data_IF_511848340391
#
_entry.id   IF_511848340391
#
_cell.length_a   1.000
_cell.length_b   1.000
_cell.length_c   1.000
_cell.angle_alpha   90.00
_cell.angle_beta   90.00
_cell.angle_gamma   90.00
#
_symmetry.space_group_name_H-M   'P 1'
#
loop_
_entity.id
_entity.type
_entity.pdbx_description
1 polymer ?
#
# COMPACT_ATOMS: atom_id res chain seq x y z
N UNK A 1 -6.69 9.40 1.82
CA UNK A 1 -7.64 8.12 1.92
C UNK A 1 -7.31 7.79 2.91
N UNK A 2 -8.95 7.01 4.17
CA UNK A 2 -8.16 6.16 5.54
C UNK A 2 -7.39 5.03 4.74
N UNK A 3 -6.46 4.08 5.45
CA UNK A 3 -5.74 3.23 5.36
C UNK A 3 -6.98 1.89 5.51
N UNK A 4 -7.42 1.00 4.46
CA UNK A 4 -8.02 -0.15 4.87
C UNK A 4 -7.40 -1.58 4.77
N UNK A 5 -7.92 -2.60 5.47
CA UNK A 5 -7.27 -3.58 5.46
C UNK A 5 -7.07 -4.35 4.32
N UNK A 6 -7.67 -4.35 3.45
CA UNK A 6 -7.74 -4.44 2.19
C UNK A 6 -6.77 -4.32 1.88
N UNK A 7 -6.30 -3.06 1.67
CA UNK A 7 -5.39 -2.19 0.78
C UNK A 7 -3.92 -2.70 1.09
N UNK A 8 -3.85 -3.22 2.75
CA UNK A 8 -2.67 -3.57 3.59
C UNK A 8 -2.26 -4.84 2.84
N UNK A 9 -3.53 -5.86 2.64
CA UNK A 9 -3.47 -7.31 2.52
C UNK A 9 -2.68 -7.39 0.92
N UNK A 10 -3.59 -6.05 0.14
CA UNK A 10 -3.29 -6.25 -1.37
C UNK A 10 -1.92 -5.85 -1.91
N UNK A 11 -1.40 -5.36 -0.85
CA UNK A 11 -0.08 -5.12 -0.81
C UNK A 11 1.28 -5.78 -0.29
N UNK A 12 0.83 -6.88 0.67
CA UNK A 12 1.23 -8.06 1.16
C UNK A 12 1.96 -7.09 2.32
N UNK A 13 1.68 -6.11 3.25
CA UNK A 13 2.31 -5.30 3.83
C UNK A 13 1.70 -6.03 5.45
N UNK A 14 0.87 -6.79 5.70
CA UNK A 14 -0.44 -7.76 6.81
C UNK A 14 0.98 -7.81 8.21
N UNK A 15 1.80 -8.63 7.41
CA UNK A 15 2.84 -8.78 8.40
C UNK A 15 3.74 -8.06 9.07
N UNK A 16 3.63 -6.65 8.88
CA UNK A 16 4.60 -5.50 8.99
C UNK A 16 4.15 -4.96 10.15
N UNK A 17 5.01 -4.16 11.21
CA UNK A 17 4.13 -3.58 11.99
C UNK A 17 3.40 -1.79 11.25
N UNK A 18 2.42 -1.55 12.32
CA UNK A 18 1.90 -0.77 11.87
C UNK A 18 2.41 0.50 11.66
N UNK A 19 3.64 1.20 11.82
CA UNK A 19 4.34 1.90 11.81
C UNK A 19 5.44 2.10 9.95
N UNK A 20 5.74 0.64 9.89
CA UNK A 20 6.46 0.73 8.89
C UNK A 20 4.86 0.30 7.34
N UNK A 21 3.67 -0.24 7.93
CA UNK A 21 2.89 -0.14 6.97
C UNK A 21 2.19 1.62 6.50
N UNK A 22 2.00 1.84 7.77
CA UNK A 22 1.74 3.83 7.66
C UNK A 22 2.87 4.47 6.56
N UNK A 23 4.04 4.27 7.11
CA UNK A 23 5.22 4.81 6.28
C UNK A 23 5.50 4.48 4.81
N UNK A 24 5.17 3.06 4.91
CA UNK A 24 5.21 2.49 3.29
C UNK A 24 4.09 2.74 2.61
N UNK A 25 2.89 2.81 2.61
CA UNK A 25 1.22 3.68 2.11
C UNK A 25 1.80 5.10 1.50
N UNK A 26 2.31 5.90 2.64
CA UNK A 26 2.65 7.00 2.64
C UNK A 26 3.46 7.64 1.33
N UNK A 27 3.87 6.44 0.72
CA UNK A 27 4.89 6.77 -0.32
C UNK A 27 4.70 6.46 -1.88
N UNK A 28 3.75 5.92 -1.39
CA UNK A 28 2.85 5.01 -2.60
C UNK A 28 2.20 5.77 -3.12
N UNK A 29 2.45 5.58 -4.79
CA UNK A 29 1.06 6.35 -5.48
C UNK A 29 -0.08 5.51 -6.02
N UNK A 30 -1.39 6.30 -6.64
CA UNK A 30 -2.63 5.41 -6.35
C UNK A 30 -2.34 4.47 -8.04
N UNK A 31 -1.17 4.49 -9.24
CA UNK A 31 -0.76 3.79 -10.34
C UNK A 31 0.41 4.12 -10.44
N UNK A 32 1.19 2.82 -10.84
CA UNK A 32 2.74 2.79 -11.45
C UNK A 32 2.64 4.05 -12.15
N UNK A 33 3.57 4.88 -12.10
CA UNK A 33 3.99 6.09 -13.46
C UNK A 33 4.43 5.75 -14.89
N UNK A 34 4.17 6.24 -15.67
CA UNK A 34 4.62 6.03 -17.09
C UNK A 34 5.74 6.41 -17.09
N UNK A 35 6.75 5.81 -17.81
CA UNK A 35 8.00 6.19 -17.86
C UNK A 35 8.39 7.40 -18.90
N UNK A 36 7.04 7.41 -19.73
CA UNK A 36 7.19 8.22 -20.71
C UNK A 36 6.80 9.09 -20.36
N UNK A 37 6.08 9.44 -19.75
CA UNK A 37 4.62 10.59 -18.76
C UNK A 37 5.82 10.92 -17.73
N UNK A 38 6.77 10.71 -17.02
CA UNK A 38 7.98 10.95 -16.42
C UNK A 38 8.81 11.64 -16.98
N UNK A 39 9.26 11.55 -18.38
CA UNK A 39 10.61 11.82 -18.80
C UNK A 39 10.01 13.02 -19.43
N UNK A 40 8.67 13.65 -20.40
CA UNK A 40 8.20 14.45 -20.55
C UNK A 40 7.98 15.63 -19.14
N UNK A 41 7.19 15.15 -18.11
CA UNK A 41 7.09 16.17 -17.27
C UNK A 41 8.82 16.56 -16.52
N UNK A 42 9.73 15.83 -16.88
CA UNK A 42 11.33 16.24 -15.78
C UNK A 42 11.53 17.21 -16.94
N UNK A 43 11.37 16.76 -18.02
CA UNK A 43 11.91 17.99 -19.25
C UNK A 43 11.05 19.58 -19.02
N UNK A 44 9.72 19.10 -19.31
CA UNK A 44 9.23 20.31 -18.96
C UNK A 44 9.49 21.35 -17.96
N UNK A 45 10.13 20.60 -16.87
CA UNK A 45 10.07 21.40 -15.44
C UNK A 45 11.68 21.66 -15.33
N UNK A 46 12.25 21.40 -16.99
CA UNK A 46 13.80 21.66 -16.75
C UNK A 46 14.86 21.03 -15.46
N UNK A 47 14.23 20.09 -14.97
CA UNK A 47 14.70 19.12 -14.27
C UNK A 47 15.48 18.20 -14.60
N UNK A 48 15.24 17.07 -15.85
CA UNK A 48 16.02 16.44 -16.20
C UNK A 48 15.94 15.96 -17.65
N UNK A 49 16.83 16.10 -18.64
CA UNK A 49 16.45 15.92 -20.03
C UNK A 49 18.16 15.41 -20.55
N UNK A 50 17.75 14.56 -21.96
CA UNK A 50 18.60 14.70 -22.57
C UNK A 50 18.98 15.30 -23.88
N UNK A 51 19.99 16.15 -23.78
CA UNK A 51 19.76 17.21 -24.81
C UNK A 51 20.84 17.12 -25.93
N UNK A 52 21.24 15.55 -25.85
CA UNK A 52 21.91 15.40 -26.96
C UNK A 52 22.23 13.53 -26.49
N UNK A 53 22.45 13.19 -27.52
CA UNK A 53 22.05 10.81 -27.65
C UNK A 53 23.32 10.95 -26.22
N UNK A 54 23.98 11.95 -26.46
CA UNK A 54 25.02 11.28 -25.32
C UNK A 54 25.24 12.25 -23.57
N UNK A 55 24.11 13.32 -23.56
CA UNK A 55 24.22 14.17 -22.90
C UNK A 55 23.00 14.21 -21.95
N UNK A 56 23.11 14.08 -20.62
CA UNK A 56 21.95 14.85 -20.28
C UNK A 56 22.24 16.56 -19.32
N UNK A 57 21.30 17.08 -19.26
CA UNK A 57 21.16 18.53 -18.76
C UNK A 57 19.95 18.84 -17.80
N UNK A 58 20.05 19.83 -17.28
CA UNK A 58 18.68 20.14 -16.14
C UNK A 58 19.46 20.28 -14.65
N UNK A 59 18.43 20.63 -13.79
CA UNK A 59 18.61 20.76 -12.62
C UNK A 59 19.59 20.18 -12.13
N UNK A 60 18.79 18.46 -12.03
CA UNK A 60 19.58 17.13 -11.42
C UNK A 60 20.59 16.81 -11.85
N UNK A 61 21.08 17.25 -13.09
CA UNK A 61 22.27 16.75 -13.76
C UNK A 61 23.50 17.91 -13.19
N UNK A 62 22.60 19.04 -13.14
CA UNK A 62 23.62 19.87 -12.59
C UNK A 62 24.18 20.03 -11.10
N UNK A 63 23.10 19.09 -10.07
CA UNK A 63 23.51 19.27 -9.25
C UNK A 63 24.21 18.10 -8.83
N UNK A 64 24.39 16.94 -9.20
CA UNK A 64 24.81 15.35 -9.32
C UNK A 64 25.80 15.06 -8.80
N UNK A 65 26.99 16.24 -9.28
CA UNK A 65 28.53 16.39 -8.24
C UNK A 65 28.05 16.52 -7.08
N UNK A 66 27.59 17.12 -6.73
CA UNK A 66 27.26 17.78 -5.30
C UNK A 66 26.34 16.52 -4.11
N UNK A 67 25.44 16.44 -4.59
CA UNK A 67 24.68 14.80 -3.83
C UNK A 67 25.28 13.62 -3.27
N UNK A 68 24.95 13.16 -2.19
CA UNK A 68 25.64 12.19 -1.52
C UNK A 68 25.31 10.80 -2.43
N UNK A 69 26.65 10.19 -2.52
CA UNK A 69 26.58 8.94 -2.97
C UNK A 69 25.47 8.13 -3.81
N UNK A 70 24.73 7.52 -2.53
CA UNK A 70 23.70 6.61 -2.24
C UNK A 70 22.38 7.54 -3.30
N UNK A 71 22.26 8.77 -3.25
CA UNK A 71 21.46 9.69 -3.98
C UNK A 71 21.60 9.50 -5.36
N UNK A 72 23.21 9.80 -5.65
CA UNK A 72 23.47 9.44 -7.12
C UNK A 72 23.16 7.97 -7.65
N UNK A 73 23.48 7.15 -6.88
CA UNK A 73 23.13 5.83 -7.28
C UNK A 73 21.91 5.78 -7.48
N UNK A 74 21.02 6.14 -6.67
CA UNK A 74 19.44 5.72 -6.91
C UNK A 74 19.15 6.75 -7.74
N UNK A 75 19.25 7.88 -8.40
CA UNK A 75 19.42 8.67 -9.18
C UNK A 75 19.57 7.80 -10.76
N UNK A 76 20.29 7.15 -10.51
CA UNK A 76 21.42 6.33 -11.53
C UNK A 76 20.11 5.24 -11.95
N UNK A 77 20.06 4.38 -11.01
CA UNK A 77 18.56 3.66 -11.22
C UNK A 77 17.66 4.12 -11.71
N UNK A 78 16.90 5.52 -11.64
CA UNK A 78 15.88 5.94 -12.55
C UNK A 78 16.00 6.39 -13.64
N UNK A 79 17.11 7.06 -13.51
CA UNK A 79 17.89 6.92 -14.98
C UNK A 79 17.37 5.94 -15.93
N UNK A 80 18.12 4.89 -15.62
CA UNK A 80 18.14 3.79 -16.36
C UNK A 80 16.46 3.03 -16.28
N UNK A 81 15.77 3.47 -15.87
CA UNK A 81 14.58 3.38 -15.85
C UNK A 81 14.11 4.26 -16.21
N UNK A 82 13.87 5.46 -16.34
CA UNK A 82 13.34 6.32 -17.61
C UNK A 82 13.50 6.39 -19.23
N UNK A 83 14.87 6.24 -19.24
CA UNK A 83 15.57 6.68 -20.37
C UNK A 83 16.66 5.14 -21.04
N UNK A 84 16.52 3.94 -20.23
CA UNK A 84 17.38 3.08 -20.44
C UNK A 84 16.25 2.70 -21.54
N UNK A 85 15.06 2.30 -22.04
CA UNK A 85 14.14 1.89 -23.10
C UNK A 85 13.45 0.33 -22.95
N UNK A 86 14.17 -0.54 -21.40
CA UNK A 86 13.76 -1.16 -20.83
C UNK A 86 12.26 -1.42 -19.73
N UNK A 87 12.54 -0.23 -19.04
CA UNK A 87 10.49 -0.01 -18.20
C UNK A 87 10.18 1.05 -18.99
N UNK A 88 8.83 0.68 -19.19
CA UNK A 88 7.21 0.83 -19.60
C UNK A 88 6.57 1.88 -18.46
N UNK A 89 7.28 1.28 -16.99
CA UNK A 89 6.85 2.23 -16.20
C UNK A 89 7.39 2.16 -14.93
N UNK A 90 7.59 3.32 -13.95
CA UNK A 90 7.36 3.26 -12.61
C UNK A 90 7.32 2.83 -11.55
N UNK A 91 7.45 1.40 -10.90
CA UNK A 91 6.37 0.92 -10.23
C UNK A 91 6.36 1.61 -8.73
N UNK A 92 5.58 2.83 -8.77
CA UNK A 92 5.80 4.10 -7.59
C UNK A 92 4.39 3.47 -6.60
N UNK A 93 3.92 2.80 -7.61
CA UNK A 93 2.48 2.29 -6.58
C UNK A 93 2.89 0.63 -5.83
N UNK A 94 4.28 0.47 -5.89
CA UNK A 94 4.72 -1.05 -5.45
C UNK A 94 5.44 -0.77 -4.15
N UNK A 95 5.17 -1.86 -2.87
CA UNK A 95 5.48 -1.58 -1.70
C UNK A 95 7.17 -1.62 -1.33
N UNK A 96 7.91 -1.99 -2.78
CA UNK A 96 9.01 -3.04 -2.77
C UNK A 96 9.92 -1.39 -3.45
N UNK A 97 9.61 -0.67 -3.79
CA UNK A 97 9.76 -0.11 -4.96
C UNK A 97 9.57 1.78 -4.86
N UNK A 98 7.99 1.92 -4.26
CA UNK A 98 7.84 3.39 -3.83
C UNK A 98 8.55 4.32 -2.72
N UNK A 99 9.50 3.29 -1.86
CA UNK A 99 9.77 3.86 -0.64
C UNK A 99 11.57 4.58 -0.85
N UNK A 100 11.78 3.99 -1.91
CA UNK A 100 12.95 4.18 -2.52
C UNK A 100 12.92 4.99 -3.59
N UNK A 101 11.73 4.92 -4.44
CA UNK A 101 11.08 6.22 -5.52
C UNK A 101 11.56 7.44 -4.50
N UNK A 102 10.47 7.54 -3.22
CA UNK A 102 10.07 8.82 -2.62
C UNK A 102 11.46 9.04 -2.23
N UNK A 103 12.29 7.85 -1.73
CA UNK A 103 13.87 9.12 -0.59
C UNK A 103 14.35 9.16 -1.92
N UNK A 104 14.39 9.23 -3.41
CA UNK A 104 15.10 9.80 -4.61
C UNK A 104 14.81 11.17 -4.36
N UNK A 105 13.39 11.25 -4.25
CA UNK A 105 12.60 12.57 -4.71
C UNK A 105 12.93 13.20 -3.45
N UNK A 106 12.20 13.15 -2.05
CA UNK A 106 13.20 13.47 -0.89
C UNK A 106 14.72 14.06 -0.66
N UNK A 107 15.42 13.46 -1.28
CA UNK A 107 16.63 13.62 -1.43
C UNK A 107 16.82 15.29 -2.56
N UNK A 108 15.77 14.90 -3.29
CA UNK A 108 16.26 16.31 -4.74
C UNK A 108 15.54 17.46 -4.28
N UNK A 109 14.29 17.56 -3.08
CA UNK A 109 14.24 18.39 -2.55
C UNK A 109 15.43 19.00 -1.17
N UNK A 110 15.85 18.12 -0.77
CA UNK A 110 16.56 18.51 0.14
C UNK A 110 17.71 18.81 -0.07
N UNK A 111 18.06 18.99 -1.20
CA UNK A 111 19.15 19.41 -2.16
C UNK A 111 18.55 20.43 -2.84
N UNK A 112 17.30 21.12 -2.62
CA UNK A 112 16.88 22.31 -3.49
C UNK A 112 16.66 22.36 -5.05
N UNK A 113 16.85 21.42 -5.46
CA UNK A 113 16.74 20.40 -7.16
C UNK A 113 15.76 20.87 -7.44
N UNK A 114 14.47 19.83 -6.41
CA UNK A 114 13.13 19.98 -6.62
C UNK A 114 12.71 20.44 -5.73
N UNK A 115 11.22 21.38 -5.94
CA UNK A 115 10.46 21.56 -4.78
C UNK A 115 9.61 20.79 -4.77
N UNK A 116 8.83 21.07 -3.62
CA UNK A 116 7.80 20.37 -2.56
C UNK A 116 6.33 20.38 -3.72
N UNK A 117 6.26 21.38 -4.70
CA UNK A 117 5.08 21.14 -5.77
C UNK A 117 5.05 20.95 -7.04
N UNK A 118 6.51 20.63 -7.41
CA UNK A 118 6.95 20.00 -8.37
C UNK A 118 6.63 18.44 -8.24
N UNK A 119 7.22 17.91 -6.98
CA UNK A 119 6.95 16.57 -6.08
C UNK A 119 5.56 15.66 -6.13
N UNK A 120 4.91 16.94 -6.02
CA UNK A 120 3.31 16.73 -5.41
C UNK A 120 3.05 16.60 -6.96
N UNK A 121 2.92 17.52 -8.34
CA UNK A 121 2.79 17.57 -9.50
C UNK A 121 2.93 16.31 -10.22
N UNK A 122 4.26 15.87 -10.14
CA UNK A 122 5.05 14.52 -10.58
C UNK A 122 3.91 13.14 -9.85
N UNK A 123 3.78 13.14 -9.01
CA UNK A 123 2.92 12.03 -8.27
C UNK A 123 1.97 12.61 -9.01
N UNK A 124 0.89 13.09 -9.16
CA UNK A 124 -0.50 13.31 -9.90
C UNK A 124 0.01 12.57 -11.27
N UNK A 125 0.48 12.66 -11.84
CA UNK A 125 0.71 12.39 -12.85
C UNK A 125 0.08 10.55 -13.11
N UNK A 126 0.73 9.95 -11.38
CA UNK A 126 0.47 8.33 -11.40
C UNK A 126 -0.57 8.58 -10.52
N UNK A 127 -1.76 9.57 -10.80
CA UNK A 127 -2.82 9.77 -9.70
C UNK A 127 -2.56 10.02 -8.24
N UNK A 128 -1.74 10.35 -8.25
CA UNK A 128 -1.32 11.32 -6.70
C UNK A 128 -0.96 10.07 -6.03
N UNK A 129 -1.38 10.60 -4.12
CA UNK A 129 -0.98 9.62 -3.24
C UNK A 129 -1.89 9.68 -2.09
N UNK A 130 -2.38 8.54 -2.71
CA UNK A 130 -4.03 8.55 -1.52
C UNK A 130 -3.72 8.43 -0.12
N UNK A 131 -2.76 7.88 -0.11
CA UNK A 131 -2.31 7.59 1.76
C UNK A 131 -1.17 8.55 2.00
N UNK A 132 -0.65 10.11 1.55
CA UNK A 132 0.39 10.85 2.20
C UNK A 132 0.08 11.05 3.47
N UNK A 133 -0.88 10.92 4.21
CA UNK A 133 -0.96 11.42 5.07
C UNK A 133 -1.37 10.50 6.09
N UNK A 134 -1.10 8.80 5.67
CA UNK A 134 -1.41 7.91 6.76
C UNK A 134 -0.47 7.74 7.96
N UNK A 135 -0.90 7.36 8.71
CA UNK A 135 -0.45 7.66 10.04
C UNK A 135 -0.54 6.03 11.01
N UNK A 136 0.56 5.78 11.80
CA UNK A 136 0.83 4.80 12.72
C UNK A 136 -0.46 4.06 13.31
N UNK A 137 -1.26 5.43 13.61
CA UNK A 137 -2.87 5.16 14.71
C UNK A 137 -3.54 4.67 13.47
N UNK A 138 -3.27 5.53 11.89
CA UNK A 138 -4.74 4.85 11.01
C UNK A 138 -4.30 3.50 10.39
N UNK A 139 -3.36 3.05 10.58
CA UNK A 139 -2.94 1.24 10.21
C UNK A 139 -3.48 0.66 11.50
N UNK A 140 -3.43 1.07 12.22
CA UNK A 140 -3.62 0.19 13.58
C UNK A 140 -5.01 0.02 14.31
N UNK A 141 -5.62 1.00 13.60
CA UNK A 141 -6.88 1.27 13.20
C UNK A 141 -7.90 0.25 12.47
N UNK A 142 -7.21 0.38 11.23
CA UNK A 142 -7.52 -0.71 10.11
C UNK A 142 -7.39 -2.19 10.88
N UNK A 143 -5.82 -2.39 11.22
CA UNK A 143 -6.08 -4.10 11.59
C UNK A 143 -7.23 -4.15 12.96
N UNK A 144 -7.43 -3.28 13.84
CA UNK A 144 -8.41 -3.34 14.86
C UNK A 144 -9.51 -3.77 14.54
N UNK A 145 -9.86 -3.18 13.56
CA UNK A 145 -11.36 -3.23 12.17
C UNK A 145 -11.09 -4.52 11.88
N UNK A 146 -10.27 -4.83 11.33
CA UNK A 146 -10.46 -6.57 10.79
C UNK A 146 -10.23 -7.85 11.70
N UNK A 147 -9.77 -7.55 12.75
CA UNK A 147 -9.49 -8.49 13.54
C UNK A 147 -11.10 -8.76 14.51
N UNK A 148 -11.56 -7.21 14.90
CA UNK A 148 -13.05 -7.54 15.08
C UNK A 148 -14.38 -8.36 14.42
N UNK A 149 -13.92 -8.03 12.91
CA UNK A 149 -14.74 -8.82 11.84
C UNK A 149 -14.66 -10.25 11.83
N UNK A 150 -13.35 -10.11 11.87
CA UNK A 150 -12.99 -11.62 11.68
C UNK A 150 -13.28 -12.71 13.35
N UNK A 151 -13.05 -11.95 14.70
CA UNK A 151 -13.59 -12.61 15.64
C UNK A 151 -14.90 -12.95 15.58
N UNK A 152 -15.90 -12.11 14.85
CA UNK A 152 -17.30 -11.83 15.05
C UNK A 152 -17.53 -13.08 13.80
N UNK A 153 -17.09 -13.14 12.53
CA UNK A 153 -17.14 -14.10 11.83
C UNK A 153 -16.95 -15.37 12.29
N UNK A 154 -15.59 -15.59 13.18
CA UNK A 154 -15.68 -16.69 14.00
C UNK A 154 -16.80 -17.55 15.21
N UNK A 155 -17.20 -16.32 15.68
CA UNK A 155 -18.48 -15.93 16.67
C UNK A 155 -19.53 -17.05 15.90
N UNK A 156 -19.79 -16.18 14.96
CA UNK A 156 -20.96 -16.64 13.85
C UNK A 156 -21.12 -18.22 13.30
N UNK A 157 -19.54 -18.70 12.66
CA UNK A 157 -19.40 -20.07 12.73
C UNK A 157 -19.49 -20.67 13.53
N UNK A 158 -18.51 -20.73 14.94
CA UNK A 158 -18.60 -21.73 15.95
C UNK A 158 -20.12 -22.18 16.68
N UNK A 159 -21.08 -20.78 16.69
CA UNK A 159 -22.52 -21.03 16.99
C UNK A 159 -22.95 -21.61 15.49
N UNK A 160 -23.09 -21.38 14.54
CA UNK A 160 -23.78 -22.46 13.39
C UNK A 160 -22.86 -23.87 13.64
N UNK A 161 -21.90 -24.21 13.89
CA UNK A 161 -21.13 -25.78 13.77
C UNK A 161 -21.96 -26.38 15.25
N UNK A 162 -21.68 -25.44 16.04
CA UNK A 162 -22.74 -25.91 17.38
C UNK A 162 -23.96 -26.37 17.09
N UNK A 163 -24.77 -25.61 16.89
CA UNK A 163 -26.31 -25.95 16.33
C UNK A 163 -26.19 -27.40 15.62
N UNK A 164 -25.50 -26.91 14.13
CA UNK A 164 -25.38 -27.99 13.19
C UNK A 164 -24.80 -29.92 14.03
N UNK A 165 -24.12 -29.65 14.92
CA UNK A 165 -23.24 -31.00 15.43
C UNK A 165 -24.39 -31.42 16.68
N UNK A 166 -25.04 -30.67 17.35
CA UNK A 166 -26.20 -31.12 18.33
C UNK A 166 -27.47 -31.34 17.54
N UNK A 167 -27.43 -31.40 15.85
CA UNK A 167 -28.79 -31.36 15.59
C UNK A 167 -29.76 -30.78 15.60
N UNK A 168 -30.05 -29.59 16.10
CA UNK A 168 -30.75 -28.47 16.33
C UNK A 168 -32.07 -28.47 15.34
N UNK A 169 -31.15 -28.30 13.95
CA UNK A 169 -31.45 -28.04 12.79
C UNK A 169 -32.65 -29.11 12.74
N UNK A 170 -31.92 -30.55 12.76
CA UNK A 170 -33.07 -31.94 12.79
C UNK A 170 -34.11 -31.63 13.22
N UNK A 171 -33.87 -31.60 14.56
CA UNK A 171 -34.90 -31.87 15.31
C UNK A 171 -35.61 -30.43 15.75
N UNK A 172 -35.61 -29.60 14.75
CA UNK A 172 -36.76 -28.27 14.61
C UNK A 172 -37.28 -28.24 13.30
N UNK A 173 -37.25 -28.81 12.07
CA UNK A 173 -37.52 -29.39 11.16
C UNK A 173 -38.16 -30.75 11.24
N UNK A 174 -37.79 -31.55 12.20
CA UNK A 174 -38.92 -32.58 12.56
C UNK A 174 -40.42 -32.25 13.27
N UNK A 175 -40.38 -31.05 13.71
CA UNK A 175 -41.40 -30.81 14.98
C UNK A 175 -40.96 -31.50 16.27
N UNK A 176 -39.97 -31.82 16.55
CA UNK A 176 -39.60 -32.35 17.52
C UNK A 176 -39.28 -31.86 19.00
N UNK A 177 -40.55 -31.51 19.85
CA UNK A 177 -39.81 -30.44 20.68
C UNK A 177 -39.27 -30.89 21.76
N UNK A 178 -39.40 -32.25 22.29
CA UNK A 178 -38.21 -32.84 22.95
C UNK A 178 -36.53 -32.63 22.83
N UNK A 179 -36.40 -33.47 21.74
CA UNK A 179 -35.34 -33.36 20.38
C UNK A 179 -34.66 -32.01 20.65
N UNK A 180 -35.28 -31.16 20.19
CA UNK A 180 -34.91 -29.81 20.44
C UNK A 180 -34.14 -28.83 21.73
N UNK A 181 -35.07 -29.19 22.81
CA UNK A 181 -34.74 -28.79 23.95
C UNK A 181 -33.14 -29.54 24.33
N UNK A 182 -33.37 -30.51 23.59
CA UNK A 182 -31.93 -31.73 24.50
C UNK A 182 -30.88 -31.05 23.08
N UNK A 183 -31.03 -30.79 21.98
CA UNK A 183 -30.34 -30.69 21.03
C UNK A 183 -30.20 -29.33 21.38
N UNK A 184 -30.52 -28.10 21.87
CA UNK A 184 -29.95 -26.73 22.04
C UNK A 184 -29.44 -26.69 23.48
N UNK A 185 -29.72 -27.83 24.45
CA UNK A 185 -28.33 -27.94 25.97
C UNK A 185 -27.14 -28.22 25.21
N UNK A 186 -27.01 -29.36 24.05
CA UNK A 186 -25.87 -29.89 23.97
C UNK A 186 -24.84 -28.73 23.24
N UNK A 187 -25.98 -27.98 21.96
CA UNK A 187 -25.34 -27.10 21.78
C UNK A 187 -24.90 -25.94 22.93
N UNK A 188 -25.04 -25.23 23.85
CA UNK A 188 -24.97 -24.83 24.71
C UNK A 188 -23.66 -25.20 25.04
N UNK A 189 -24.02 -26.69 25.77
CA UNK A 189 -22.32 -27.16 26.24
C UNK A 189 -21.04 -27.51 25.23
N UNK A 190 -21.44 -27.69 24.18
CA UNK A 190 -20.28 -27.13 22.70
C UNK A 190 -19.69 -25.73 23.16
N UNK A 191 -20.42 -24.98 23.27
CA UNK A 191 -20.02 -23.35 23.38
C UNK A 191 -19.72 -22.50 24.66
N UNK A 192 -19.42 -23.86 25.80
CA UNK A 192 -19.28 -23.61 26.91
C UNK A 192 -20.09 -22.13 27.55
N UNK A 193 -21.50 -21.98 27.27
CA UNK A 193 -22.64 -21.06 27.58
C UNK A 193 -23.24 -21.71 28.84
#
# INVERSE_FOLDING_TARGET
MPISWEDVQRLGLDQDTDAVIASTMATLTAHSLNSIDAARYLREQSLWYQSDPSAMAGAIEAAMPSLPASLQDLLGQLYAAIWGESATALRTDDPAWGPTFQEGVDGLIAASVMTQAQSDEFANLAGGKPWAGATEADAAAARAAHDAEVAVEQVQSDYNSALNTAGVNEAYANGDRAGLVTALRAAADILGA
#
